data_IF_836306614375
#
_entry.id   IF_836306614375
#
_cell.length_a   1.000
_cell.length_b   1.000
_cell.length_c   1.000
_cell.angle_alpha   90.00
_cell.angle_beta   90.00
_cell.angle_gamma   90.00
#
_symmetry.space_group_name_H-M   'P 1'
#
loop_
_entity.id
_entity.type
_entity.pdbx_description
1 polymer ?
#
# COMPACT_ATOMS: atom_id res chain seq x y z
N UNK A 1 38.42 18.79 -7.26
CA UNK A 1 36.95 18.45 -7.62
C UNK A 1 36.97 18.08 -6.21
N UNK A 2 35.43 19.09 -5.28
CA UNK A 2 35.00 18.71 -4.67
C UNK A 2 33.71 17.95 -4.30
N UNK A 3 33.99 16.65 -3.99
CA UNK A 3 33.03 16.13 -3.92
C UNK A 3 31.57 16.15 -2.81
N UNK A 4 30.62 16.97 -3.52
CA UNK A 4 29.51 17.08 -2.42
C UNK A 4 28.73 15.94 -2.48
N UNK A 5 29.38 15.88 -1.00
CA UNK A 5 28.83 14.72 -0.16
C UNK A 5 27.13 15.18 -0.46
N UNK A 6 26.13 14.25 -1.05
CA UNK A 6 24.54 14.44 -1.06
C UNK A 6 24.45 13.93 0.29
N UNK A 7 23.98 15.36 1.18
CA UNK A 7 23.70 14.51 2.43
C UNK A 7 22.13 14.41 2.68
N UNK A 8 21.22 13.42 2.79
CA UNK A 8 20.04 13.08 2.63
C UNK A 8 19.57 14.08 4.17
N UNK A 9 18.55 15.16 3.51
CA UNK A 9 17.88 16.08 4.73
C UNK A 9 17.09 14.72 5.49
N UNK A 10 17.29 14.29 6.47
CA UNK A 10 16.36 13.14 7.74
C UNK A 10 15.09 13.83 8.25
N UNK A 11 14.67 14.26 6.95
CA UNK A 11 13.34 14.54 6.97
C UNK A 11 12.36 13.60 6.49
N UNK A 12 12.64 12.54 6.60
CA UNK A 12 11.12 11.55 6.43
C UNK A 12 10.20 11.63 8.02
N UNK A 13 9.12 12.48 7.76
CA UNK A 13 8.30 12.48 8.51
C UNK A 13 6.93 11.60 8.19
N UNK A 14 6.54 11.07 9.64
CA UNK A 14 4.87 10.11 8.86
C UNK A 14 4.23 10.62 8.19
N UNK A 15 4.00 11.77 7.86
CA UNK A 15 3.00 11.85 6.76
C UNK A 15 3.72 11.99 5.03
N UNK A 16 4.92 12.49 5.36
CA UNK A 16 6.01 11.65 3.98
C UNK A 16 5.80 10.26 3.67
N UNK A 17 6.07 9.44 5.04
CA UNK A 17 6.21 7.83 4.96
C UNK A 17 5.02 7.57 4.24
N UNK A 18 3.90 8.03 4.95
CA UNK A 18 2.59 7.37 4.27
C UNK A 18 2.17 7.81 3.10
N UNK A 19 2.55 8.89 2.81
CA UNK A 19 2.17 9.41 0.94
C UNK A 19 3.31 8.27 0.44
N UNK A 20 4.33 7.96 0.02
CA UNK A 20 5.31 6.95 -0.13
C UNK A 20 4.66 5.69 -0.39
N UNK A 21 4.06 5.25 0.84
CA UNK A 21 3.39 3.66 0.82
C UNK A 21 2.30 3.96 0.14
N UNK A 22 1.24 4.80 0.01
CA UNK A 22 -0.07 5.12 -0.47
C UNK A 22 0.59 5.19 -1.92
N UNK A 23 1.41 5.99 -2.55
CA UNK A 23 1.69 6.47 -4.27
C UNK A 23 2.73 4.56 -4.55
N UNK A 24 3.13 3.83 -3.82
CA UNK A 24 4.02 2.27 -3.91
C UNK A 24 2.39 1.40 -4.03
N UNK A 25 0.89 2.01 -3.27
CA UNK A 25 -0.44 0.63 -2.96
C UNK A 25 -1.07 1.26 -4.01
N UNK A 26 -0.99 2.31 -4.96
CA UNK A 26 -1.62 2.73 -5.46
C UNK A 26 -1.42 2.45 -7.09
N UNK A 27 -0.85 1.87 -7.52
CA UNK A 27 -0.19 1.44 -8.45
C UNK A 27 -1.37 1.27 -10.05
N UNK A 28 -1.18 0.88 -11.33
CA UNK A 28 -2.36 0.79 -12.14
C UNK A 28 -3.32 -0.86 -11.87
N UNK A 29 -2.83 -1.16 -10.89
CA UNK A 29 -3.81 -2.77 -10.58
C UNK A 29 -5.23 -1.58 -10.19
N UNK A 30 -5.03 -0.77 -8.74
CA UNK A 30 -6.54 -0.17 -8.33
C UNK A 30 -7.49 -0.01 -9.93
N UNK A 31 -7.14 0.64 -10.96
CA UNK A 31 -8.24 0.70 -11.89
C UNK A 31 -8.91 -0.62 -12.35
N UNK A 32 -8.17 -1.69 -12.56
CA UNK A 32 -8.44 -3.24 -13.39
C UNK A 32 -8.63 -4.22 -12.34
N UNK A 33 -8.61 -4.09 -11.07
CA UNK A 33 -8.60 -4.97 -9.91
C UNK A 33 -10.40 -4.80 -9.41
N UNK A 34 -11.17 -3.89 -9.46
CA UNK A 34 -12.49 -3.56 -8.84
C UNK A 34 -13.10 -4.58 -10.15
N UNK A 35 -13.27 -4.09 -11.23
CA UNK A 35 -13.96 -4.66 -11.88
C UNK A 35 -13.78 -6.25 -12.39
N UNK A 36 -12.46 -6.52 -12.28
CA UNK A 36 -12.22 -8.10 -12.48
C UNK A 36 -12.61 -8.76 -11.37
N UNK A 37 -12.60 -8.29 -9.79
CA UNK A 37 -13.44 -8.90 -8.52
C UNK A 37 -14.93 -9.02 -8.82
N UNK A 38 -15.49 -7.99 -9.24
CA UNK A 38 -16.68 -8.39 -9.46
C UNK A 38 -17.34 -8.64 -10.45
N UNK A 39 -16.81 -8.55 -11.62
CA UNK A 39 -16.91 -9.87 -12.86
C UNK A 39 -16.49 -11.32 -12.41
N UNK A 40 -15.43 -11.51 -11.41
CA UNK A 40 -15.38 -13.18 -10.86
C UNK A 40 -16.45 -13.20 -9.87
N UNK A 41 -16.67 -12.44 -8.98
CA UNK A 41 -17.57 -12.79 -8.12
C UNK A 41 -18.80 -12.63 -8.40
N UNK A 42 -19.74 -12.37 -9.41
CA UNK A 42 -20.80 -12.20 -10.03
C UNK A 42 -21.97 -11.35 -9.03
N UNK A 43 -21.24 -10.63 -8.03
CA UNK A 43 -22.20 -9.91 -6.96
C UNK A 43 -21.36 -8.61 -6.18
N UNK A 44 -22.04 -7.47 -5.91
CA UNK A 44 -21.61 -6.78 -5.38
C UNK A 44 -21.16 -6.83 -4.25
N UNK A 45 -21.82 -7.28 -3.13
CA UNK A 45 -21.87 -7.75 -1.64
C UNK A 45 -20.47 -9.10 -1.77
N UNK A 46 -20.16 -9.53 -2.53
CA UNK A 46 -19.19 -10.84 -2.83
C UNK A 46 -17.70 -10.24 -3.02
N UNK A 47 -18.21 -9.21 -3.82
CA UNK A 47 -16.70 -8.23 -4.64
C UNK A 47 -16.34 -7.80 -3.23
N UNK A 48 -17.13 -6.81 -2.22
CA UNK A 48 -17.15 -6.19 -1.20
C UNK A 48 -16.49 -6.87 -0.25
N UNK A 49 -16.94 -7.86 -0.01
CA UNK A 49 -16.30 -9.04 1.05
C UNK A 49 -14.92 -9.53 0.54
N UNK A 50 -14.41 -9.77 -0.52
CA UNK A 50 -13.31 -10.04 -0.76
C UNK A 50 -12.34 -8.91 -0.65
N UNK A 51 -12.54 -7.39 -1.17
CA UNK A 51 -12.00 -6.38 -0.21
C UNK A 51 -11.65 -6.70 0.84
N UNK A 52 -12.80 -6.62 1.78
CA UNK A 52 -12.73 -6.27 2.91
C UNK A 52 -11.76 -7.67 3.89
N UNK A 53 -11.75 -8.36 3.38
CA UNK A 53 -10.92 -9.75 3.37
C UNK A 53 -9.18 -9.20 2.77
N UNK A 54 -9.02 -8.77 1.84
CA UNK A 54 -7.92 -8.40 1.68
C UNK A 54 -7.37 -7.67 2.02
N UNK A 55 -8.18 -6.88 2.18
CA UNK A 55 -7.29 -5.22 2.99
C UNK A 55 -7.26 -5.63 4.65
N UNK A 56 -7.75 -6.55 5.48
CA UNK A 56 -7.67 -7.27 6.63
C UNK A 56 -6.30 -7.81 6.92
N UNK A 57 -6.08 -8.92 5.60
CA UNK A 57 -4.75 -9.32 5.43
C UNK A 57 -3.79 -8.47 5.30
N UNK A 58 -3.60 -7.73 4.48
CA UNK A 58 -2.84 -6.22 4.42
C UNK A 58 -2.84 -5.50 5.33
N UNK A 59 -3.72 -5.34 6.44
CA UNK A 59 -2.99 -5.01 7.42
C UNK A 59 -2.52 -5.90 8.68
N UNK A 60 -2.92 -7.07 8.44
CA UNK A 60 -1.83 -7.98 9.65
C UNK A 60 -0.58 -8.00 8.99
N UNK A 61 -0.33 -8.24 7.51
CA UNK A 61 0.94 -7.92 7.24
C UNK A 61 1.55 -6.82 7.36
N UNK A 62 1.14 -5.69 7.37
CA UNK A 62 1.54 -4.32 7.75
C UNK A 62 2.30 -4.36 9.40
N UNK A 63 1.55 -5.00 10.17
CA UNK A 63 2.10 -5.16 11.29
C UNK A 63 2.63 -5.98 11.76
N UNK A 64 2.63 -7.29 11.11
CA UNK A 64 4.15 -7.90 11.53
C UNK A 64 5.56 -7.48 10.59
N UNK A 65 5.36 -6.84 9.58
CA UNK A 65 6.63 -5.84 9.03
C UNK A 65 6.69 -4.76 10.32
N UNK A 66 5.73 -3.82 10.80
CA UNK A 66 6.28 -2.78 11.36
C UNK A 66 6.71 -3.45 12.61
N UNK A 67 6.53 -4.81 13.87
CA UNK A 67 7.02 -5.64 14.36
C UNK A 67 8.72 -5.99 14.46
N UNK A 68 8.70 -6.57 12.92
CA UNK A 68 10.40 -7.15 12.65
C UNK A 68 10.64 -5.63 12.02
N UNK A 69 10.52 -4.12 12.10
CA UNK A 69 11.26 -3.27 11.76
C UNK A 69 11.55 -2.41 13.08
N UNK A 70 11.03 -3.00 14.45
CA UNK A 70 11.85 -2.47 15.04
C UNK A 70 13.15 -3.76 15.17
#
# INVERSE_FOLDING_TARGET
MSEERVKMRKQLGLLEGVAIILGIIFGSGIFISPKEVLEKTGSVWGALLVWAACGGLATLGALSYAELGE
#
